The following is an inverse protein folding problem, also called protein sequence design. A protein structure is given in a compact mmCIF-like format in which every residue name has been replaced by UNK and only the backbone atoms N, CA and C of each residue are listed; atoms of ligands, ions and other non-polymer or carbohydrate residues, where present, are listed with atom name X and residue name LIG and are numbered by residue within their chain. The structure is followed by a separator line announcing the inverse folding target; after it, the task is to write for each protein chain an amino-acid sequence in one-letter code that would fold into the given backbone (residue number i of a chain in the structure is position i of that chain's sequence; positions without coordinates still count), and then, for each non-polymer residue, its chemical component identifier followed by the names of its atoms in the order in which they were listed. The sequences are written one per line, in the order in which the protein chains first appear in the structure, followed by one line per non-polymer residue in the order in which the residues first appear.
data_IF_076845431653
#
_entry.id   IF_076845431653
#
_cell.length_a   1.000
_cell.length_b   1.000
_cell.length_c   1.000
_cell.angle_alpha   90.00
_cell.angle_beta   90.00
_cell.angle_gamma   90.00
#
_symmetry.space_group_name_H-M   'P 1'
#
loop_
_entity.id
_entity.type
_entity.pdbx_description
1 polymer ?
#
# COMPACT_ATOMS: atom_id res chain seq x y z
N UNK A 1 21.77 52.31 -17.47
CA UNK A 1 23.18 52.73 -17.76
C UNK A 1 23.44 52.29 -19.28
N UNK A 2 23.75 53.12 -19.94
CA UNK A 2 23.46 53.43 -21.35
C UNK A 2 24.23 52.22 -22.59
N UNK A 3 23.53 52.01 -23.79
CA UNK A 3 24.74 51.20 -24.71
C UNK A 3 25.09 52.40 -25.43
N UNK A 4 25.82 51.99 -26.16
CA UNK A 4 26.61 51.99 -27.85
C UNK A 4 27.12 53.58 -28.12
N UNK A 5 28.06 53.27 -28.76
CA UNK A 5 28.60 53.39 -30.10
C UNK A 5 28.79 54.47 -30.33
N UNK A 6 30.06 55.15 -31.06
CA UNK A 6 29.78 56.18 -32.09
C UNK A 6 31.94 56.46 -32.38
N UNK A 7 32.54 56.09 -33.69
CA UNK A 7 33.33 56.51 -34.72
C UNK A 7 33.52 58.30 -34.83
N UNK A 8 34.98 58.97 -34.50
CA UNK A 8 35.47 59.44 -35.97
C UNK A 8 36.78 60.43 -36.04
N UNK A 9 38.25 59.20 -36.23
CA UNK A 9 38.55 60.29 -36.97
C UNK A 9 38.90 61.98 -36.82
N UNK A 10 39.85 63.04 -37.12
CA UNK A 10 41.30 62.63 -38.20
C UNK A 10 42.14 63.89 -37.63
N UNK A 11 42.71 64.41 -38.86
CA UNK A 11 44.86 64.79 -37.58
C UNK A 11 45.01 66.29 -37.78
N UNK A 12 46.12 66.78 -37.28
CA UNK A 12 46.38 68.22 -37.34
C UNK A 12 48.03 68.21 -37.95
N UNK A 13 48.01 68.76 -39.02
CA UNK A 13 49.29 68.73 -39.93
C UNK A 13 50.75 68.99 -39.10
N UNK A 14 51.50 68.59 -39.56
CA UNK A 14 53.43 69.15 -39.66
C UNK A 14 53.45 70.74 -39.96
N UNK A 15 55.11 70.86 -39.76
CA UNK A 15 55.78 70.88 -40.81
C UNK A 15 57.26 70.48 -40.45
N UNK A 16 58.44 69.81 -41.34
CA UNK A 16 59.62 69.45 -41.54
C UNK A 16 60.89 70.60 -41.27
N UNK A 17 61.46 70.46 -41.03
CA UNK A 17 63.13 71.47 -41.16
C UNK A 17 64.21 70.09 -41.57
N UNK A 18 64.06 70.09 -42.59
CA UNK A 18 65.45 70.37 -44.02
C UNK A 18 66.79 70.69 -42.96
N UNK A 19 67.19 69.49 -43.33
CA UNK A 19 68.73 68.87 -43.77
C UNK A 19 68.77 67.38 -44.48
N UNK A 20 68.47 67.31 -45.53
CA UNK A 20 68.38 66.30 -46.32
C UNK A 20 69.08 66.56 -47.46
N UNK A 21 70.42 65.77 -47.15
CA UNK A 21 71.03 66.28 -48.60
C UNK A 21 73.07 65.47 -48.64
N UNK A 22 73.10 64.75 -47.96
CA UNK A 22 73.90 64.01 -48.05
C UNK A 22 73.81 62.47 -48.25
N UNK A 23 73.87 61.92 -49.62
CA UNK A 23 73.51 60.67 -50.47
C UNK A 23 73.24 59.38 -49.44
N UNK A 24 72.04 58.89 -50.44
CA UNK A 24 71.54 57.75 -50.11
C UNK A 24 72.24 56.42 -50.20
N UNK A 25 73.74 55.97 -49.51
CA UNK A 25 74.43 55.06 -49.58
C UNK A 25 74.03 53.75 -48.59
N UNK A 26 73.38 54.12 -47.56
CA UNK A 26 72.62 52.77 -46.50
C UNK A 26 71.12 53.29 -46.30
N UNK A 27 70.27 51.83 -45.33
CA UNK A 27 69.33 52.01 -44.89
C UNK A 27 69.36 52.87 -43.05
N UNK A 28 68.05 53.04 -43.24
CA UNK A 28 68.03 53.77 -41.84
C UNK A 28 68.82 53.26 -40.59
N UNK A 29 69.09 52.25 -40.06
CA UNK A 29 69.65 51.38 -39.11
C UNK A 29 71.42 52.08 -39.49
N UNK A 30 71.62 51.82 -40.57
CA UNK A 30 72.87 52.50 -41.13
C UNK A 30 73.80 53.79 -40.83
N UNK A 31 72.85 54.53 -41.30
CA UNK A 31 73.11 56.23 -41.51
C UNK A 31 74.13 56.57 -40.10
N UNK A 32 73.89 56.13 -39.25
CA UNK A 32 74.87 56.91 -38.03
C UNK A 32 76.32 56.26 -38.31
N UNK A 33 76.68 54.84 -38.39
CA UNK A 33 77.91 54.36 -39.25
C UNK A 33 78.06 54.67 -40.20
N UNK A 34 76.87 55.52 -41.60
CA UNK A 34 77.52 56.06 -42.85
C UNK A 34 78.30 57.46 -42.26
N UNK A 35 77.30 58.34 -41.01
CA UNK A 35 77.93 59.49 -40.96
C UNK A 35 79.53 59.37 -39.97
N UNK A 36 79.13 58.45 -39.81
CA UNK A 36 81.04 58.49 -38.71
C UNK A 36 81.58 58.17 -39.68
N UNK A 37 81.64 57.38 -40.75
CA UNK A 37 82.52 57.16 -42.14
C UNK A 37 83.12 58.36 -42.76
N UNK A 38 82.44 59.43 -42.76
CA UNK A 38 82.31 60.57 -43.82
C UNK A 38 83.72 61.52 -42.53
N UNK A 39 83.35 61.00 -41.57
CA UNK A 39 84.20 62.11 -40.89
C UNK A 39 85.57 61.16 -40.46
N UNK A 40 85.87 60.34 -41.26
CA UNK A 40 86.92 60.01 -40.84
C UNK A 40 88.42 60.19 -42.17
N UNK A 41 89.42 60.07 -42.14
CA UNK A 41 90.79 60.58 -42.95
C UNK A 41 90.55 59.31 -43.59
N UNK A 42 91.29 60.10 -44.94
CA UNK A 42 91.47 58.98 -46.09
C UNK A 42 92.01 58.08 -46.08
N UNK A 43 93.40 57.81 -44.85
CA UNK A 43 93.80 56.87 -44.66
C UNK A 43 93.28 55.63 -43.76
N UNK A 44 92.73 56.10 -43.09
CA UNK A 44 91.62 55.51 -41.73
C UNK A 44 90.40 55.06 -42.69
N UNK A 45 89.37 55.81 -43.86
CA UNK A 45 88.68 54.94 -44.60
C UNK A 45 88.90 53.72 -45.41
N UNK A 46 90.45 53.89 -45.76
CA UNK A 46 91.20 52.53 -46.84
C UNK A 46 91.35 51.58 -45.68
N UNK A 47 91.46 51.29 -44.36
CA UNK A 47 91.71 50.03 -43.44
C UNK A 47 90.47 50.34 -43.23
N UNK A 48 89.19 50.93 -43.14
CA UNK A 48 88.46 50.74 -42.33
C UNK A 48 87.74 49.04 -42.43
N UNK A 49 87.41 48.92 -43.91
CA UNK A 49 86.93 47.86 -44.62
C UNK A 49 88.02 46.46 -43.96
N UNK A 50 89.23 46.40 -44.15
CA UNK A 50 89.90 45.22 -43.36
C UNK A 50 89.57 45.61 -41.73
N UNK A 51 89.40 46.64 -41.32
CA UNK A 51 89.06 46.63 -39.88
C UNK A 51 87.77 46.06 -40.07
N UNK A 52 87.15 46.05 -40.05
CA UNK A 52 85.72 45.48 -40.19
C UNK A 52 85.45 44.59 -40.16
N UNK A 53 86.17 43.78 -41.56
CA UNK A 53 86.61 42.37 -42.02
C UNK A 53 86.59 41.93 -40.45
N UNK A 54 88.21 41.80 -40.25
CA UNK A 54 89.11 41.86 -39.00
C UNK A 54 87.71 41.84 -37.70
N UNK A 55 87.03 42.24 -36.86
CA UNK A 55 85.91 42.52 -36.37
C UNK A 55 85.03 41.81 -36.43
N UNK A 56 84.46 41.70 -37.96
CA UNK A 56 83.57 40.33 -37.88
C UNK A 56 83.88 39.18 -38.01
N UNK A 57 85.41 38.48 -38.44
CA UNK A 57 85.80 37.69 -37.97
C UNK A 57 85.99 37.08 -36.44
N UNK A 58 86.54 38.43 -35.59
CA UNK A 58 86.42 38.49 -34.32
C UNK A 58 85.27 38.60 -33.67
N UNK A 59 84.27 38.90 -34.19
CA UNK A 59 82.86 38.88 -33.40
C UNK A 59 81.89 37.16 -33.82
N UNK A 60 82.61 36.80 -35.12
CA UNK A 60 82.08 35.31 -35.29
C UNK A 60 82.88 33.68 -34.82
N UNK A 61 84.29 34.40 -34.44
CA UNK A 61 85.22 33.95 -33.75
C UNK A 61 84.50 33.78 -32.27
N UNK A 62 84.30 35.55 -31.89
CA UNK A 62 83.72 34.94 -30.08
C UNK A 62 82.63 34.32 -29.93
N UNK A 63 81.71 34.17 -31.43
CA UNK A 63 80.62 33.88 -31.52
C UNK A 63 80.54 32.67 -31.44
N UNK A 64 81.19 31.78 -31.84
CA UNK A 64 81.61 30.28 -32.05
C UNK A 64 82.69 29.93 -30.99
N UNK A 65 83.06 30.23 -30.22
CA UNK A 65 83.94 30.21 -28.97
C UNK A 65 82.58 30.52 -27.53
N UNK A 66 81.93 30.93 -27.60
CA UNK A 66 80.70 30.57 -27.47
C UNK A 66 79.67 29.78 -27.09
N UNK A 67 79.74 29.87 -28.49
CA UNK A 67 78.67 28.46 -28.92
C UNK A 67 79.35 27.28 -28.50
N UNK A 68 80.78 27.09 -29.00
CA UNK A 68 81.82 25.60 -28.55
C UNK A 68 82.02 25.23 -26.92
N UNK A 69 81.83 26.82 -26.44
CA UNK A 69 82.29 26.61 -25.02
C UNK A 69 81.03 26.47 -24.08
N UNK A 70 79.71 26.71 -24.79
CA UNK A 70 78.59 26.20 -24.37
C UNK A 70 78.09 25.92 -24.87
N UNK A 71 78.33 24.68 -25.76
CA UNK A 71 76.76 24.19 -26.83
C UNK A 71 76.33 23.29 -26.24
N UNK A 72 77.03 22.24 -24.96
CA UNK A 72 76.33 21.31 -24.25
C UNK A 72 74.94 21.92 -22.91
N UNK A 73 75.25 23.36 -22.76
CA UNK A 73 74.22 24.23 -21.74
C UNK A 73 73.18 24.57 -23.17
N UNK A 74 73.41 25.00 -24.14
CA UNK A 74 72.58 25.10 -25.16
C UNK A 74 71.54 23.74 -26.40
N UNK A 75 72.39 22.10 -26.29
CA UNK A 75 71.43 21.35 -25.90
C UNK A 75 70.72 21.18 -25.26
N UNK A 76 71.79 20.85 -23.98
CA UNK A 76 70.43 20.69 -22.81
C UNK A 76 69.91 21.53 -22.65
N UNK A 77 69.58 22.60 -22.64
CA UNK A 77 68.24 23.77 -22.89
C UNK A 77 67.16 23.38 -23.89
N UNK A 78 67.82 23.09 -24.84
CA UNK A 78 66.84 22.90 -25.93
C UNK A 78 66.62 20.93 -26.02
N UNK A 79 66.85 20.28 -25.22
CA UNK A 79 66.40 19.05 -24.86
C UNK A 79 65.31 19.24 -23.51
N UNK A 80 65.80 20.34 -22.76
CA UNK A 80 64.79 20.37 -21.77
C UNK A 80 63.38 21.25 -22.00
N UNK A 81 63.58 21.82 -23.32
CA UNK A 81 62.37 22.52 -23.80
C UNK A 81 61.68 21.67 -24.55
N UNK A 82 62.08 20.64 -25.35
CA UNK A 82 61.40 19.33 -25.70
C UNK A 82 60.95 18.39 -24.57
N UNK A 83 61.39 18.17 -23.76
CA UNK A 83 60.92 17.14 -22.50
C UNK A 83 59.51 18.21 -22.14
N UNK A 84 59.82 19.63 -21.42
CA UNK A 84 58.49 20.11 -20.75
C UNK A 84 57.51 20.50 -22.54
N UNK A 85 57.88 20.34 -23.21
CA UNK A 85 57.16 20.63 -24.50
C UNK A 85 55.94 19.23 -24.23
N UNK A 86 56.95 17.67 -24.40
CA UNK A 86 56.18 16.63 -23.83
C UNK A 86 55.11 16.59 -23.27
N UNK A 87 55.67 17.05 -21.71
CA UNK A 87 54.90 17.11 -20.27
C UNK A 87 54.21 18.00 -20.67
N UNK A 88 53.99 19.03 -21.13
CA UNK A 88 52.47 19.64 -21.24
C UNK A 88 51.65 19.14 -22.15
N UNK A 89 51.68 18.59 -22.94
CA UNK A 89 51.24 17.83 -24.13
C UNK A 89 50.14 16.30 -22.86
N UNK A 90 51.26 16.04 -22.41
CA UNK A 90 50.99 14.94 -21.63
C UNK A 90 50.02 15.22 -20.30
N UNK A 91 49.77 16.42 -19.74
CA UNK A 91 48.69 17.10 -18.94
C UNK A 91 47.80 17.29 -19.63
N UNK A 92 47.82 18.11 -20.94
CA UNK A 92 46.98 18.79 -21.57
C UNK A 92 45.64 17.39 -21.86
N UNK A 93 46.67 16.32 -22.41
CA UNK A 93 45.76 14.80 -22.64
C UNK A 93 45.01 14.22 -21.41
N UNK A 94 45.87 14.42 -19.94
CA UNK A 94 45.19 14.07 -18.98
C UNK A 94 43.94 15.11 -18.47
N UNK A 95 44.26 15.90 -18.72
CA UNK A 95 43.20 17.29 -18.47
C UNK A 95 41.89 16.85 -19.16
N UNK A 96 42.09 16.57 -20.50
CA UNK A 96 41.12 16.46 -21.75
C UNK A 96 40.28 14.92 -20.77
N UNK A 97 41.07 14.22 -20.61
CA UNK A 97 40.56 13.02 -20.39
C UNK A 97 39.88 13.00 -18.65
N UNK A 98 40.02 14.04 -17.92
CA UNK A 98 39.60 14.03 -16.49
C UNK A 98 38.25 14.89 -16.85
N UNK A 99 38.25 16.28 -17.67
CA UNK A 99 37.30 16.68 -18.45
C UNK A 99 35.96 15.90 -19.03
N UNK A 100 36.35 14.42 -19.24
CA UNK A 100 35.76 14.15 -20.09
C UNK A 100 35.21 12.48 -18.84
N UNK A 101 35.47 12.57 -18.10
CA UNK A 101 35.53 11.15 -16.96
C UNK A 101 34.68 11.77 -15.49
N UNK A 102 34.95 12.88 -15.46
CA UNK A 102 34.21 13.58 -14.13
C UNK A 102 32.11 13.75 -14.26
N UNK A 103 32.39 14.53 -15.44
CA UNK A 103 30.39 14.11 -16.32
C UNK A 103 29.97 13.11 -15.82
N UNK A 104 30.80 11.54 -16.10
CA UNK A 104 30.18 10.22 -16.19
C UNK A 104 30.22 9.88 -14.60
N UNK A 105 31.30 10.12 -13.86
CA UNK A 105 31.27 10.22 -12.57
C UNK A 105 30.09 10.82 -12.05
N UNK A 106 29.85 12.14 -12.21
CA UNK A 106 28.81 12.53 -11.87
C UNK A 106 27.45 12.12 -11.83
N UNK A 107 26.92 11.64 -12.97
CA UNK A 107 25.69 10.99 -13.68
C UNK A 107 25.28 9.69 -12.58
N UNK A 108 26.76 8.62 -12.60
CA UNK A 108 26.80 7.79 -11.76
C UNK A 108 26.54 7.68 -10.65
N UNK A 109 27.19 9.09 -9.87
CA UNK A 109 26.80 9.30 -8.52
C UNK A 109 25.41 9.43 -8.46
N UNK A 110 24.84 10.43 -9.73
CA UNK A 110 23.38 11.22 -9.21
C UNK A 110 22.73 9.93 -9.19
N UNK A 111 22.35 8.84 -10.31
CA UNK A 111 21.94 7.51 -10.25
C UNK A 111 22.29 6.34 -9.24
N UNK A 112 23.54 6.84 -8.57
CA UNK A 112 23.70 5.80 -7.48
C UNK A 112 22.85 6.29 -6.65
N UNK A 113 22.60 7.78 -6.24
CA UNK A 113 21.84 8.62 -5.05
C UNK A 113 20.10 8.01 -5.16
N UNK A 114 19.62 8.24 -6.43
CA UNK A 114 18.52 7.89 -6.68
C UNK A 114 17.75 6.45 -6.26
N UNK A 115 19.07 5.81 -6.62
CA UNK A 115 18.59 4.42 -6.43
C UNK A 115 18.75 3.82 -4.88
N UNK A 116 19.62 4.22 -4.24
CA UNK A 116 19.84 4.05 -2.95
C UNK A 116 18.92 4.63 -1.96
N UNK A 117 18.39 6.23 -2.32
CA UNK A 117 17.17 6.50 -1.84
C UNK A 117 15.59 5.57 -2.00
N UNK A 118 15.57 5.00 -3.74
CA UNK A 118 14.60 4.20 -3.81
C UNK A 118 14.67 3.00 -2.62
N UNK A 119 16.01 2.14 -2.94
CA UNK A 119 16.71 1.33 -1.89
C UNK A 119 15.84 1.20 -0.34
N UNK A 120 16.63 2.64 0.45
CA UNK A 120 16.12 3.11 0.95
C UNK A 120 14.85 2.84 1.89
N UNK A 121 13.94 3.73 1.19
CA UNK A 121 12.64 3.70 1.39
C UNK A 121 11.81 2.02 1.34
N UNK A 122 12.49 1.41 0.42
CA UNK A 122 11.86 -0.05 0.65
C UNK A 122 11.95 -0.57 1.68
N UNK A 123 13.35 -0.45 1.91
CA UNK A 123 14.05 -1.04 3.05
C UNK A 123 13.31 -0.68 4.92
N UNK A 124 13.05 0.58 4.42
CA UNK A 124 12.05 1.20 5.86
C UNK A 124 10.96 1.12 5.89
N UNK A 125 10.14 0.65 4.78
CA UNK A 125 8.48 -0.01 4.33
C UNK A 125 8.72 -1.22 4.80
N UNK A 126 10.15 -2.15 4.66
CA UNK A 126 10.25 -3.73 5.10
C UNK A 126 10.15 -4.03 6.44
N UNK A 127 11.35 -2.67 6.85
CA UNK A 127 11.55 -3.07 8.64
C UNK A 127 10.51 -2.83 9.15
N UNK A 128 9.13 -1.76 8.47
CA UNK A 128 7.69 -1.24 9.28
C UNK A 128 7.33 -2.53 9.39
N UNK A 129 7.33 -3.22 8.23
CA UNK A 129 6.48 -4.45 8.07
C UNK A 129 6.72 -5.69 9.02
N UNK A 130 8.17 -5.47 9.77
CA UNK A 130 9.28 -6.86 10.20
C UNK A 130 8.37 -6.51 11.70
N UNK A 131 8.67 -5.17 11.70
CA UNK A 131 8.31 -4.67 13.78
C UNK A 131 7.04 -4.83 13.80
N UNK A 132 5.91 -4.52 13.10
CA UNK A 132 4.58 -5.18 12.81
C UNK A 132 4.15 -6.23 12.34
N UNK A 133 5.09 -7.12 12.10
CA UNK A 133 4.33 -8.44 11.29
C UNK A 133 3.61 -9.24 12.40
N UNK A 134 3.97 -9.35 13.26
CA UNK A 134 3.09 -10.23 14.58
C UNK A 134 1.40 -9.62 15.13
N UNK A 135 1.21 -8.45 15.04
CA UNK A 135 0.01 -7.80 15.08
C UNK A 135 -0.71 -7.78 13.25
N UNK A 136 0.08 -8.23 12.18
CA UNK A 136 -0.82 -8.32 11.24
C UNK A 136 -1.12 -10.01 11.06
N UNK A 137 -0.30 -10.67 11.51
CA UNK A 137 -0.37 -11.94 12.02
C UNK A 137 -1.73 -12.53 12.66
N UNK A 138 -1.39 -11.44 13.92
CA UNK A 138 -2.35 -12.26 14.77
C UNK A 138 -4.26 -11.50 14.25
N UNK A 139 -4.14 -10.42 13.55
CA UNK A 139 -5.07 -10.03 12.25
C UNK A 139 -5.58 -11.00 11.61
N UNK A 140 -4.78 -11.57 10.51
CA UNK A 140 -5.07 -12.35 9.76
C UNK A 140 -5.56 -14.00 10.52
N UNK A 141 -5.36 -13.91 11.74
CA UNK A 141 -5.58 -15.21 12.54
C UNK A 141 -7.09 -14.95 12.89
N UNK A 142 -7.67 -13.74 13.06
CA UNK A 142 -9.15 -13.74 13.40
C UNK A 142 -10.32 -14.82 12.88
N UNK A 143 -10.07 -14.86 11.61
CA UNK A 143 -11.24 -16.28 11.22
C UNK A 143 -11.25 -17.80 11.91
N UNK A 144 -9.79 -17.81 11.75
CA UNK A 144 -9.81 -19.33 12.36
C UNK A 144 -9.82 -19.07 13.76
N UNK A 145 -9.32 -18.14 14.54
CA UNK A 145 -9.75 -18.27 16.14
C UNK A 145 -11.00 -18.26 16.12
N UNK A 146 -12.06 -16.98 15.68
CA UNK A 146 -13.86 -17.17 15.56
C UNK A 146 -14.26 -18.37 14.83
N UNK A 147 -13.84 -19.31 14.31
CA UNK A 147 -13.81 -20.75 13.65
C UNK A 147 -14.42 -21.70 14.90
N UNK A 148 -12.82 -21.55 15.67
CA UNK A 148 -12.59 -22.49 16.86
C UNK A 148 -13.28 -21.90 17.93
N UNK A 149 -13.83 -20.52 17.77
CA UNK A 149 -14.58 -20.21 19.47
C UNK A 149 -15.92 -20.53 18.86
N UNK A 150 -16.79 -20.76 17.29
CA UNK A 150 -18.25 -21.28 17.11
C UNK A 150 -18.08 -22.56 17.76
N UNK A 151 -17.21 -23.88 16.97
CA UNK A 151 -17.17 -25.00 17.25
C UNK A 151 -16.87 -25.39 18.94
N UNK A 152 -16.13 -24.33 19.70
CA UNK A 152 -16.09 -24.89 21.01
C UNK A 152 -17.66 -24.30 21.99
N UNK A 153 -18.54 -23.77 20.85
CA UNK A 153 -19.93 -23.03 21.44
C UNK A 153 -19.45 -21.35 22.50
N UNK A 154 -18.65 -20.83 22.33
CA UNK A 154 -18.24 -19.63 22.91
C UNK A 154 -18.61 -18.40 22.05
N UNK A 155 -19.73 -18.03 21.98
CA UNK A 155 -20.18 -17.81 20.83
C UNK A 155 -20.46 -15.62 21.43
N UNK A 156 -19.80 -15.63 22.63
CA UNK A 156 -20.09 -14.56 23.13
C UNK A 156 -18.71 -13.57 22.39
N UNK A 157 -17.63 -14.66 22.74
CA UNK A 157 -16.15 -14.37 21.58
C UNK A 157 -16.18 -13.98 20.59
N UNK A 158 -17.25 -14.95 19.72
CA UNK A 158 -17.06 -15.07 18.48
C UNK A 158 -17.80 -13.95 18.00
N UNK A 159 -18.31 -13.42 18.62
CA UNK A 159 -19.55 -12.32 18.01
C UNK A 159 -18.70 -10.67 18.46
N UNK A 160 -17.74 -10.63 19.47
CA UNK A 160 -17.11 -9.63 20.15
C UNK A 160 -15.80 -9.36 18.67
N UNK A 161 -15.38 -10.27 18.09
CA UNK A 161 -14.43 -10.74 17.24
C UNK A 161 -15.43 -10.24 15.84
N UNK A 162 -16.36 -10.68 15.37
CA UNK A 162 -17.10 -10.43 14.38
C UNK A 162 -17.42 -8.46 14.17
N UNK A 163 -17.53 -7.77 15.56
CA UNK A 163 -17.82 -6.45 15.71
C UNK A 163 -16.57 -5.98 15.69
N UNK A 164 -15.75 -6.10 15.99
CA UNK A 164 -14.07 -6.18 15.60
C UNK A 164 -13.73 -5.73 14.25
N UNK A 165 -13.97 -6.64 13.92
CA UNK A 165 -13.63 -6.87 12.40
C UNK A 165 -14.54 -5.98 11.33
N UNK A 166 -15.96 -5.72 11.63
CA UNK A 166 -16.60 -5.12 10.76
C UNK A 166 -16.30 -3.35 11.89
N UNK A 167 -15.77 -3.26 12.75
CA UNK A 167 -15.60 -1.64 12.22
C UNK A 167 -14.56 -1.18 12.34
N UNK A 168 -13.31 -2.42 12.11
CA UNK A 168 -12.24 -2.46 10.85
C UNK A 168 -12.03 -2.08 10.00
N UNK A 169 -13.31 -2.51 9.23
CA UNK A 169 -13.78 -2.98 7.34
C UNK A 169 -14.42 -1.36 7.13
N UNK A 170 -15.37 -0.76 8.02
CA UNK A 170 -15.62 0.26 8.21
C UNK A 170 -14.62 1.86 8.08
N UNK A 171 -13.98 1.64 9.02
CA UNK A 171 -12.29 2.68 9.46
C UNK A 171 -11.38 2.19 8.21
N UNK A 172 -11.07 1.08 7.31
CA UNK A 172 -10.35 0.98 6.29
C UNK A 172 -11.00 0.58 5.04
N UNK A 173 -11.74 1.37 4.33
CA UNK A 173 -13.11 0.79 2.95
C UNK A 173 -11.56 0.43 2.12
N UNK A 174 -10.67 1.08 2.10
CA UNK A 174 -9.76 1.32 0.55
C UNK A 174 -8.64 -0.03 0.85
N UNK A 175 -8.13 -0.89 1.80
CA UNK A 175 -7.68 -2.57 1.71
C UNK A 175 -8.28 -3.38 1.97
N UNK A 176 -8.09 -4.29 0.57
CA UNK A 176 -8.54 -5.14 -0.31
C UNK A 176 -8.48 -6.40 1.11
N UNK A 177 -7.36 -6.49 1.82
CA UNK A 177 -7.28 -7.60 2.98
C UNK A 177 -8.22 -7.71 3.70
N UNK A 178 -8.58 -6.25 4.81
CA UNK A 178 -9.47 -6.07 5.16
C UNK A 178 -10.94 -6.47 5.20
N UNK A 179 -10.87 -5.85 3.63
CA UNK A 179 -12.33 -6.71 2.87
C UNK A 179 -12.60 -7.71 2.68
N UNK A 180 -11.73 -8.84 2.38
CA UNK A 180 -11.19 -10.21 2.24
C UNK A 180 -11.54 -11.02 3.54
N UNK A 181 -11.27 -10.18 4.54
CA UNK A 181 -11.07 -10.50 6.16
C UNK A 181 -12.18 -10.59 6.89
N UNK A 182 -13.37 -9.56 6.68
CA UNK A 182 -14.55 -9.35 6.92
C UNK A 182 -15.54 -10.04 6.03
N UNK A 183 -15.25 -10.23 4.64
CA UNK A 183 -16.24 -11.75 4.54
C UNK A 183 -15.86 -12.95 4.69
N UNK A 184 -15.07 -13.08 4.68
CA UNK A 184 -14.49 -14.59 5.86
C UNK A 184 -15.58 -14.57 6.81
N UNK A 185 -14.84 -13.25 7.82
CA UNK A 185 -15.84 -12.99 8.80
C UNK A 185 -17.39 -13.55 8.69
N UNK A 186 -18.21 -13.07 7.86
CA UNK A 186 -19.35 -12.95 7.79
C UNK A 186 -19.93 -14.06 7.51
N UNK A 187 -19.12 -15.15 6.37
CA UNK A 187 -19.50 -16.66 5.97
C UNK A 187 -19.35 -17.27 7.48
N UNK A 188 -18.41 -16.95 8.28
CA UNK A 188 -18.30 -17.63 9.64
C UNK A 188 -19.39 -17.25 10.48
N UNK A 189 -19.95 -16.28 10.63
CA UNK A 189 -21.20 -15.62 11.24
C UNK A 189 -22.70 -16.49 10.33
N UNK A 190 -22.62 -16.21 9.25
CA UNK A 190 -23.73 -17.45 8.68
C UNK A 190 -23.32 -18.67 9.26
N UNK A 191 -22.40 -19.48 9.07
CA UNK A 191 -22.45 -20.35 9.46
C UNK A 191 -22.75 -21.03 11.07
N UNK A 192 -22.42 -19.97 12.20
CA UNK A 192 -23.36 -19.75 13.49
C UNK A 192 -24.87 -19.66 13.41
N UNK A 193 -25.42 -18.59 12.58
CA UNK A 193 -26.65 -18.81 12.44
C UNK A 193 -27.03 -19.32 12.40
N UNK A 194 -26.85 -20.56 11.29
CA UNK A 194 -27.23 -21.43 10.99
C UNK A 194 -27.36 -23.08 12.66
N UNK A 195 -26.28 -23.03 13.45
CA UNK A 195 -26.04 -23.60 14.42
C UNK A 195 -26.79 -22.71 15.49
N UNK A 196 -26.85 -21.75 15.58
CA UNK A 196 -27.89 -21.41 16.62
C UNK A 196 -29.69 -21.47 16.34
N UNK A 197 -29.89 -21.34 15.11
CA UNK A 197 -31.47 -21.96 14.43
C UNK A 197 -31.40 -23.96 14.23
N UNK A 198 -30.45 -24.04 14.64
CA UNK A 198 -30.68 -25.63 14.26
C UNK A 198 -30.82 -26.15 16.16
N UNK A 199 -29.69 -25.16 16.62
CA UNK A 199 -30.41 -25.77 18.19
C UNK A 199 -31.69 -25.22 18.93
N UNK A 200 -32.52 -23.93 18.09
CA UNK A 200 -33.82 -24.09 18.08
C UNK A 200 -34.83 -24.55 17.69
N UNK A 201 -34.50 -25.70 16.96
CA UNK A 201 -35.16 -26.84 16.19
C UNK A 201 -34.75 -28.05 17.39
N UNK A 202 -34.43 -27.95 18.21
CA UNK A 202 -34.35 -29.08 19.69
C UNK A 202 -34.94 -28.53 20.62
N UNK A 203 -35.03 -29.92 21.47
CA UNK A 203 -35.39 -29.72 22.85
C UNK A 203 -34.52 -28.89 23.79
N UNK A 204 -34.67 -27.61 23.81
CA UNK A 204 -33.98 -26.38 24.53
C UNK A 204 -34.78 -25.88 25.85
N UNK A 205 -34.12 -25.71 27.27
CA UNK A 205 -35.01 -24.74 27.93
C UNK A 205 -34.72 -23.49 28.04
N UNK A 206 -35.67 -22.42 28.25
CA UNK A 206 -36.16 -20.87 28.62
C UNK A 206 -35.24 -20.27 28.55
N UNK A 207 -34.04 -20.90 29.82
CA UNK A 207 -32.67 -19.93 29.71
C UNK A 207 -31.62 -19.74 28.59
N UNK A 208 -31.61 -21.38 28.07
CA UNK A 208 -30.65 -21.28 26.71
C UNK A 208 -31.54 -20.77 25.72
N UNK A 209 -32.85 -20.63 25.40
CA UNK A 209 -33.36 -19.56 23.99
C UNK A 209 -33.53 -18.33 24.74
N UNK A 210 -33.50 -18.02 25.56
CA UNK A 210 -33.25 -16.72 25.91
C UNK A 210 -31.69 -16.20 25.12
N UNK A 211 -30.62 -16.89 25.76
CA UNK A 211 -29.46 -16.43 25.49
C UNK A 211 -29.16 -16.78 24.04
N UNK A 212 -29.83 -17.45 23.28
CA UNK A 212 -29.50 -17.88 21.88
C UNK A 212 -30.16 -16.65 21.03
N UNK A 213 -31.34 -16.18 21.07
CA UNK A 213 -32.29 -15.03 21.05
C UNK A 213 -31.82 -13.89 21.06
N UNK A 214 -30.32 -13.04 22.43
CA UNK A 214 -29.89 -12.55 22.86
C UNK A 214 -28.66 -12.55 21.58
N UNK A 215 -28.35 -13.36 21.50
CA UNK A 215 -27.20 -14.05 20.21
C UNK A 215 -27.30 -13.41 18.74
N UNK A 216 -28.93 -13.85 18.56
CA UNK A 216 -29.49 -13.30 17.27
C UNK A 216 -29.79 -11.82 17.29
N UNK A 217 -30.18 -11.73 18.22
CA UNK A 217 -30.58 -9.58 18.34
C UNK A 217 -28.72 -9.34 17.93
N UNK A 218 -28.16 -9.76 18.70
CA UNK A 218 -26.68 -9.48 18.80
C UNK A 218 -26.22 -9.16 17.46
N UNK A 219 -26.43 -10.05 16.65
CA UNK A 219 -26.02 -10.77 15.03
C UNK A 219 -26.75 -9.25 14.01
N UNK A 220 -27.99 -9.07 14.35
CA UNK A 220 -28.95 -7.85 13.92
C UNK A 220 -29.09 -8.29 12.62
N UNK A 221 -29.24 -9.45 12.15
CA UNK A 221 -29.58 -10.02 11.12
C UNK A 221 -30.53 -9.73 10.44
N UNK A 222 -32.08 -10.05 11.87
CA UNK A 222 -33.54 -10.15 11.61
C UNK A 222 -34.03 -8.79 12.67
N UNK A 223 -34.84 -8.73 11.76
CA UNK A 223 -35.83 -7.48 12.65
C UNK A 223 -36.68 -8.22 13.97
N UNK A 224 -37.18 -7.84 15.05
CA UNK A 224 -38.17 -7.99 15.95
C UNK A 224 -39.02 -8.90 15.17
N UNK A 225 -39.85 -8.79 14.10
CA UNK A 225 -41.04 -8.91 13.73
C UNK A 225 -40.18 -10.51 12.96
N UNK A 226 -39.15 -10.25 12.33
CA UNK A 226 -38.61 -11.82 11.89
C UNK A 226 -38.12 -12.53 12.55
N UNK A 227 -37.60 -12.38 14.13
CA UNK A 227 -36.88 -13.04 14.59
C UNK A 227 -37.90 -13.75 15.86
N UNK A 228 -39.25 -13.25 15.89
CA UNK A 228 -40.37 -13.77 16.64
C UNK A 228 -40.64 -14.98 15.67
N UNK A 229 -40.90 -14.37 14.65
CA UNK A 229 -42.00 -15.67 13.14
C UNK A 229 -40.28 -16.43 13.02
N UNK A 230 -39.30 -16.44 12.92
CA UNK A 230 -38.52 -17.48 13.12
C UNK A 230 -38.07 -18.49 14.27
N UNK A 231 -38.34 -17.82 15.27
CA UNK A 231 -38.62 -18.72 16.87
C UNK A 231 -39.59 -19.52 16.73
N UNK A 232 -40.89 -19.11 16.42
CA UNK A 232 -42.30 -19.64 15.86
C UNK A 232 -42.36 -20.84 14.39
N UNK A 233 -40.98 -20.60 13.71
CA UNK A 233 -40.85 -21.58 12.25
C UNK A 233 -39.95 -22.67 13.23
N UNK A 234 -39.00 -22.56 13.93
CA UNK A 234 -37.91 -23.62 14.39
C UNK A 234 -38.67 -24.14 15.19
N UNK A 235 -39.97 -23.60 16.26
CA UNK A 235 -40.26 -24.64 16.94
C UNK A 235 -41.35 -25.13 16.54
N UNK A 236 -42.23 -24.91 15.40
CA UNK A 236 -43.08 -25.83 14.74
C UNK A 236 -42.41 -26.69 13.97
N UNK A 237 -41.00 -26.78 13.56
CA UNK A 237 -40.14 -27.89 12.75
C UNK A 237 -39.37 -28.69 13.74
N UNK A 238 -39.32 -28.21 14.99
CA UNK A 238 -39.21 -28.97 16.28
C UNK A 238 -40.25 -29.90 16.48
N UNK A 239 -41.43 -29.03 16.75
CA UNK A 239 -42.82 -30.13 17.18
C UNK A 239 -43.36 -31.02 15.99
N UNK A 240 -42.57 -30.53 14.58
CA UNK A 240 -43.89 -31.41 13.62
C UNK A 240 -42.14 -32.91 13.45
N UNK A 241 -41.14 -32.57 13.88
CA UNK A 241 -40.25 -33.91 13.93
C UNK A 241 -40.40 -34.95 14.89
N UNK A 242 -40.79 -34.30 15.84
CA UNK A 242 -41.34 -35.21 17.16
C UNK A 242 -42.35 -35.59 16.42
N UNK A 243 -43.11 -35.35 15.50
CA UNK A 243 -44.59 -35.98 15.26
C UNK A 243 -44.45 -36.61 13.93
N UNK A 244 -43.09 -36.94 13.39
CA UNK A 244 -42.84 -37.70 12.18
C UNK A 244 -42.08 -39.01 12.97
N UNK A 245 -41.38 -38.75 13.98
CA UNK A 245 -40.92 -39.88 14.48
C UNK A 245 -41.94 -41.10 15.23
N UNK A 246 -43.20 -40.66 15.40
CA UNK A 246 -44.20 -41.42 16.10
C UNK A 246 -44.39 -42.37 14.71
N UNK A 247 -44.72 -43.68 15.34
CA UNK A 247 -45.70 -44.66 14.33
C UNK A 247 -46.98 -44.74 13.80
N UNK A 248 -46.67 -43.94 12.66
CA UNK A 248 -47.86 -44.32 11.63
C UNK A 248 -48.39 -45.45 11.51
N UNK A 249 -48.38 -46.39 11.68
CA UNK A 249 -48.92 -48.14 11.37
C UNK A 249 -49.78 -48.27 12.44
N UNK A 250 -50.03 -47.79 13.53
CA UNK A 250 -51.41 -47.59 14.55
C UNK A 250 -51.79 -46.47 14.32
N UNK A 251 -53.02 -46.39 14.26
CA UNK A 251 -53.66 -45.24 13.96
C UNK A 251 -54.19 -44.45 15.50
N UNK A 252 -54.55 -45.73 16.86
CA UNK A 252 -54.66 -45.01 17.91
C UNK A 252 -53.19 -44.79 18.95
N UNK A 253 -52.60 -45.58 18.25
CA UNK A 253 -51.03 -44.93 18.89
C UNK A 253 -50.28 -43.51 18.35
N UNK A 254 -50.46 -43.42 17.15
CA UNK A 254 -50.31 -41.84 16.95
C UNK A 254 -51.18 -40.82 17.22
N UNK A 255 -52.20 -41.38 17.13
CA UNK A 255 -52.87 -40.00 17.68
C UNK A 255 -53.16 -39.93 19.23
N UNK A 256 -52.78 -40.61 19.98
CA UNK A 256 -52.34 -40.59 21.47
C UNK A 256 -51.17 -39.86 21.79
N UNK A 257 -50.00 -40.08 21.11
CA UNK A 257 -48.69 -39.54 20.75
C UNK A 257 -48.89 -38.05 20.77
N UNK A 258 -49.95 -38.24 19.10
CA UNK A 258 -49.62 -36.54 18.90
C UNK A 258 -49.97 -35.51 19.71
N UNK A 259 -51.34 -35.99 20.71
CA UNK A 259 -52.12 -35.19 21.60
C UNK A 259 -51.41 -35.02 22.80
N UNK A 260 -50.28 -35.78 23.47
CA UNK A 260 -49.30 -36.06 24.24
C UNK A 260 -48.72 -34.75 23.88
N UNK A 261 -47.51 -34.79 22.62
CA UNK A 261 -46.65 -34.14 22.27
C UNK A 261 -47.51 -32.92 22.03
N UNK A 262 -48.21 -32.71 21.50
CA UNK A 262 -49.32 -31.29 21.19
C UNK A 262 -49.44 -30.62 23.22
N UNK A 263 -49.60 -31.18 23.91
CA UNK A 263 -50.52 -30.95 25.08
C UNK A 263 -48.97 -30.48 26.01
N UNK A 264 -47.78 -31.41 25.70
CA UNK A 264 -46.49 -30.58 26.54
C UNK A 264 -46.00 -29.61 26.01
N UNK A 265 -46.17 -29.50 24.78
CA UNK A 265 -44.92 -28.97 24.03
C UNK A 265 -45.63 -27.72 23.50
N UNK A 266 -46.49 -27.45 23.26
CA UNK A 266 -47.27 -26.20 22.72
C UNK A 266 -47.43 -25.41 23.52
N UNK A 267 -47.71 -25.60 24.82
CA UNK A 267 -47.62 -24.62 26.33
C UNK A 267 -46.24 -24.20 26.57
N UNK A 268 -45.44 -24.80 27.03
CA UNK A 268 -43.98 -24.54 26.39
C UNK A 268 -43.49 -23.69 25.75
N UNK A 269 -43.90 -23.90 24.55
CA UNK A 269 -43.27 -23.05 23.14
C UNK A 269 -44.42 -21.57 23.45
N UNK A 270 -45.79 -21.29 23.99
CA UNK A 270 -46.16 -20.32 24.04
C UNK A 270 -45.95 -19.60 25.13
N UNK A 271 -45.29 -20.46 26.06
CA UNK A 271 -44.49 -19.75 27.58
C UNK A 271 -43.41 -19.27 27.22
N UNK A 272 -42.49 -20.08 26.19
CA UNK A 272 -41.04 -19.04 25.80
C UNK A 272 -41.10 -18.27 25.29
N UNK A 273 -42.16 -17.90 24.24
CA UNK A 273 -42.27 -16.71 23.32
C UNK A 273 -43.22 -16.01 23.95
N UNK A 274 -43.64 -15.66 25.11
CA UNK A 274 -44.32 -14.64 26.06
C UNK A 274 -43.24 -14.56 26.71
N UNK A 275 -42.28 -15.55 27.16
CA UNK A 275 -41.22 -14.80 28.40
C UNK A 275 -39.81 -14.13 27.67
N UNK A 276 -39.88 -14.21 26.01
CA UNK A 276 -38.75 -13.90 25.45
C UNK A 276 -39.00 -12.73 24.64
N UNK A 277 -40.34 -12.37 24.44
CA UNK A 277 -40.88 -11.41 23.75
C UNK A 277 -41.96 -10.48 24.74
N UNK A 278 -41.92 -10.95 25.61
CA UNK A 278 -42.86 -9.93 26.62
C UNK A 278 -42.24 -8.53 27.46
N UNK A 279 -40.84 -8.51 27.35
CA UNK A 279 -39.97 -7.33 27.86
C UNK A 279 -40.13 -5.93 26.76
N UNK A 280 -40.30 -6.27 25.40
CA UNK A 280 -40.97 -5.00 24.71
C UNK A 280 -42.44 -3.80 25.45
N UNK A 281 -42.51 -4.57 26.30
CA UNK A 281 -43.88 -4.24 27.11
C UNK A 281 -43.80 -2.56 27.55
N UNK A 282 -43.28 -1.47 26.83
CA UNK A 282 -43.21 -0.18 27.84
C UNK A 282 -44.08 0.66 26.98
N UNK A 283 -45.02 0.58 26.21
CA UNK A 283 -46.31 1.08 26.02
C UNK A 283 -47.12 0.74 25.01
N UNK A 284 -49.00 0.23 25.57
CA UNK A 284 -49.86 0.15 24.81
C UNK A 284 -50.10 -1.11 24.47
N UNK A 285 -51.26 -1.61 24.82
CA UNK A 285 -51.96 -3.25 25.46
C UNK A 285 -52.75 -4.01 23.82
N UNK A 286 -52.26 -2.97 22.61
CA UNK A 286 -53.37 -3.49 22.35
C UNK A 286 -52.53 -3.29 20.64
N UNK A 287 -52.21 -4.64 20.01
CA UNK A 287 -51.92 -5.23 18.78
C UNK A 287 -50.49 -5.22 18.42
N UNK A 288 -49.53 -5.42 19.06
CA UNK A 288 -48.31 -5.27 18.70
C UNK A 288 -47.49 -6.47 18.05
N UNK A 289 -48.17 -7.88 18.39
CA UNK A 289 -47.89 -9.32 17.91
C UNK A 289 -48.20 -9.66 16.47
N UNK A 290 -49.07 -8.92 15.99
CA UNK A 290 -49.90 -9.11 14.47
C UNK A 290 -51.14 -10.20 14.69
N UNK A 291 -50.86 -10.68 15.84
CA UNK A 291 -51.44 -11.75 16.04
C UNK A 291 -50.54 -13.16 15.73
N UNK A 292 -49.22 -12.72 15.52
CA UNK A 292 -48.64 -13.80 14.79
C UNK A 292 -48.33 -15.29 16.08
N UNK A 293 -48.19 -15.40 17.34
CA UNK A 293 -48.72 -15.96 18.43
C UNK A 293 -49.96 -16.86 18.29
N UNK A 294 -50.98 -16.03 18.05
CA UNK A 294 -52.24 -16.83 18.28
C UNK A 294 -52.72 -17.31 16.46
N UNK A 295 -52.11 -16.66 15.01
CA UNK A 295 -52.46 -16.68 14.31
C UNK A 295 -51.60 -18.28 14.12
N UNK A 296 -50.33 -18.51 14.85
CA UNK A 296 -49.69 -20.05 14.73
C UNK A 296 -50.32 -20.99 15.28
N UNK A 297 -50.60 -20.69 16.63
CA UNK A 297 -51.47 -21.28 17.84
C UNK A 297 -52.86 -22.15 17.12
N UNK A 298 -53.51 -20.96 16.21
CA UNK A 298 -54.82 -21.51 15.28
C UNK A 298 -54.20 -22.43 14.45
N UNK A 299 -53.07 -22.38 13.41
CA UNK A 299 -52.70 -23.18 12.37
C UNK A 299 -52.33 -24.63 12.95
N UNK A 300 -51.76 -24.21 14.61
CA UNK A 300 -51.00 -25.80 15.15
C UNK A 300 -52.84 -26.59 15.27
N UNK A 301 -53.63 -25.93 15.83
CA UNK A 301 -55.06 -26.23 16.06
C UNK A 301 -55.88 -26.97 15.10
N UNK A 302 -55.66 -25.93 14.09
CA UNK A 302 -56.20 -26.31 12.71
C UNK A 302 -55.81 -27.45 12.35
N UNK A 303 -54.29 -27.77 12.01
CA UNK A 303 -53.66 -28.88 11.68
C UNK A 303 -53.69 -30.28 12.10
N UNK A 304 -53.86 -29.79 13.87
CA UNK A 304 -54.21 -30.98 14.74
C UNK A 304 -55.86 -31.53 14.52
N UNK A 305 -56.46 -30.69 14.53
CA UNK A 305 -58.35 -31.23 13.81
C UNK A 305 -58.58 -31.94 12.34
N UNK A 306 -57.44 -31.27 11.54
CA UNK A 306 -57.02 -31.78 9.88
C UNK A 306 -56.92 -33.45 10.39
N UNK A 307 -55.67 -33.55 11.49
CA UNK A 307 -55.32 -35.60 11.06
C UNK A 307 -55.86 -35.93 12.10
N UNK A 308 -56.90 -35.26 13.16
CA UNK A 308 -57.99 -36.13 14.03
C UNK A 308 -58.94 -36.66 12.98
N UNK A 309 -59.93 -35.34 12.13
CA UNK A 309 -60.40 -35.71 10.76
C UNK A 309 -60.58 -37.01 10.06
N UNK A 310 -58.43 -37.20 9.72
CA UNK A 310 -58.07 -38.22 8.62
C UNK A 310 -58.36 -39.44 9.19
N UNK A 311 -57.59 -39.48 10.55
CA UNK A 311 -57.00 -40.97 11.37
C UNK A 311 -58.30 -41.79 12.03
N UNK A 312 -59.44 -41.01 12.29
CA UNK A 312 -60.50 -41.28 13.35
C UNK A 312 -61.45 -42.42 12.51
N UNK A 313 -61.15 -42.03 10.86
CA UNK A 313 -62.21 -43.14 10.61
C UNK A 313 -61.22 -44.75 10.69
N UNK A 314 -59.96 -44.79 10.83
CA UNK A 314 -59.30 -45.76 10.47
C UNK A 314 -59.11 -46.80 11.90
N UNK A 315 -59.81 -46.22 13.04
CA UNK A 315 -60.17 -46.88 14.40
C UNK A 315 -60.94 -47.48 14.45
N UNK A 316 -61.82 -48.46 14.41
CA UNK A 316 -63.04 -49.38 14.66
C UNK A 316 -63.25 -50.05 16.11
N UNK A 317 -62.17 -49.23 16.98
CA UNK A 317 -62.66 -50.19 18.35
C UNK A 317 -63.38 -48.73 19.34
N UNK A 318 -64.28 -49.29 19.62
CA UNK A 318 -65.74 -47.87 20.92
C UNK A 318 -64.81 -47.53 22.10
N UNK A 319 -63.62 -48.33 22.62
CA UNK A 319 -62.72 -48.12 23.79
C UNK A 319 -61.46 -47.22 23.30
N UNK A 320 -61.55 -47.01 22.39
CA UNK A 320 -59.93 -46.65 22.07
C UNK A 320 -60.17 -45.14 21.09
N UNK A 321 -61.43 -45.03 21.00
CA UNK A 321 -62.28 -43.73 20.43
C UNK A 321 -62.84 -42.66 21.78
N UNK A 322 -63.31 -43.73 22.94
CA UNK A 322 -63.71 -42.93 23.91
C UNK A 322 -62.41 -42.34 24.60
N UNK A 323 -61.27 -43.10 24.63
CA UNK A 323 -59.81 -42.82 25.61
C UNK A 323 -59.16 -41.16 25.17
N UNK A 324 -59.22 -41.43 23.39
CA UNK A 324 -58.77 -40.60 22.32
C UNK A 324 -59.77 -39.22 23.13
N UNK A 325 -60.81 -39.54 23.13
CA UNK A 325 -61.84 -38.23 23.88
C UNK A 325 -61.77 -37.69 24.95
N UNK A 326 -61.54 -38.84 25.98
CA UNK A 326 -61.19 -38.22 27.19
C UNK A 326 -59.42 -37.63 27.37
N UNK A 327 -58.93 -37.76 26.48
CA UNK A 327 -57.51 -37.04 26.66
C UNK A 327 -57.18 -35.75 25.99
N UNK A 328 -58.39 -35.73 24.86
CA UNK A 328 -58.56 -34.21 24.28
C UNK A 328 -59.21 -33.14 25.24
N UNK A 329 -60.43 -34.15 26.18
CA UNK A 329 -61.30 -33.11 26.72
C UNK A 329 -60.18 -33.37 28.80
N UNK A 330 -59.69 -33.60 28.55
CA UNK A 330 -58.69 -33.15 30.15
C UNK A 330 -58.13 -31.89 29.85
N UNK A 331 -58.80 -30.90 29.59
CA UNK A 331 -58.68 -29.46 30.46
C UNK A 331 -58.25 -29.56 32.09
N UNK A 332 -57.09 -29.85 32.72
CA UNK A 332 -57.30 -29.81 33.76
C UNK A 332 -56.43 -28.35 33.48
N UNK A 333 -57.09 -27.54 33.78
CA UNK A 333 -56.43 -26.23 34.61
C UNK A 333 -55.33 -26.31 35.61
N UNK A 334 -53.97 -25.70 35.16
CA UNK A 334 -53.12 -25.10 35.70
C UNK A 334 -52.20 -24.18 34.91
#
# INVERSE_FOLDING_TARGET
MDPENGENMSPSSSPRSATDSLLPLASAAQQPYVSELLSFTLDRLHKEPELLRVDAERIQRQMQEVAVGNYRAFIAAADSLVAIKDEVSSIDKHLESLITEIPKLTSGCTEFVESAEDILEKRKMNQTLLANHSTLLDLLEIPQLMDTCVRNGNYDEALDLEAFVCKLSTMHPKLPVIQALAAEVRQTTQSLLAQLLQKLRSNIQLPECLRIIGYLRRIGVFSEYEMRLQFLRCREAWLTGILEDLDQRNAYEFLKGMINCHRMHLFDVVNQYRAIFADDTSGSEENYDGGLLFSWAMHQITSHLKTLKVMLPKITEGGSLSNILDQCMVRKCH
#
